data_IF_846719744894
#
_entry.id   IF_846719744894
#
_cell.length_a   1.000
_cell.length_b   1.000
_cell.length_c   1.000
_cell.angle_alpha   90.00
_cell.angle_beta   90.00
_cell.angle_gamma   90.00
#
_symmetry.space_group_name_H-M   'P 1'
#
loop_
_entity.id
_entity.type
_entity.pdbx_description
1 polymer ?
#
# COMPACT_ATOMS: atom_id res chain seq x y z
N UNK A 1 -8.93 -4.85 7.95
CA UNK A 1 -8.78 -4.93 6.67
C UNK A 1 -8.28 -6.28 6.39
N UNK A 2 -8.72 -8.21 6.21
CA UNK A 2 -7.58 -8.89 6.26
C UNK A 2 -6.91 -8.60 4.86
N UNK A 3 -5.75 -9.61 4.93
CA UNK A 3 -4.69 -9.85 3.63
C UNK A 3 -5.48 -9.94 2.35
N UNK A 4 -6.70 -11.09 2.18
CA UNK A 4 -7.11 -11.11 1.09
C UNK A 4 -7.95 -10.16 1.00
N UNK A 5 -8.61 -9.68 0.79
CA UNK A 5 -9.55 -8.54 0.71
C UNK A 5 -8.66 -7.28 0.22
N UNK A 6 -7.28 -7.15 1.37
CA UNK A 6 -6.62 -6.20 0.75
C UNK A 6 -5.98 -6.31 -1.03
N UNK A 7 -5.45 -7.52 -0.82
CA UNK A 7 -5.05 -8.09 -2.35
C UNK A 7 -5.88 -8.05 -3.05
N UNK A 8 -7.10 -8.54 -3.33
CA UNK A 8 -8.00 -8.63 -4.09
C UNK A 8 -8.35 -7.04 -4.69
N UNK A 9 -8.38 -6.46 -3.91
CA UNK A 9 -8.95 -4.26 -3.79
C UNK A 9 -7.55 -3.97 -4.54
N UNK A 10 -6.12 -4.35 -4.11
CA UNK A 10 -5.22 -3.86 -4.53
C UNK A 10 -5.26 -3.80 -6.22
N UNK A 11 -5.20 -5.83 -6.66
CA UNK A 11 -5.09 -5.91 -7.80
C UNK A 11 -6.37 -4.93 -8.46
N UNK A 12 -7.67 -5.23 -8.72
CA UNK A 12 -8.68 -4.71 -8.72
C UNK A 12 -8.62 -3.00 -8.94
N UNK A 13 -8.05 -2.36 -8.30
CA UNK A 13 -7.74 -0.79 -8.24
C UNK A 13 -6.30 -0.57 -9.15
N UNK A 14 -5.31 -1.59 -9.40
CA UNK A 14 -3.78 -1.34 -10.47
C UNK A 14 -4.49 -2.08 -11.74
N UNK A 15 -5.24 -2.86 -12.19
CA UNK A 15 -5.78 -3.13 -13.59
C UNK A 15 -7.09 -2.39 -14.14
N UNK A 16 -7.46 -2.12 -12.99
CA UNK A 16 -8.70 -0.97 -12.96
C UNK A 16 -9.72 -1.42 -13.81
N UNK A 17 -10.61 -2.65 -12.82
CA UNK A 17 -11.18 -3.94 -13.35
C UNK A 17 -12.17 -4.62 -11.59
N UNK A 18 -13.15 -4.05 -11.28
CA UNK A 18 -13.95 -5.25 -10.43
C UNK A 18 -14.09 -6.66 -10.70
N UNK A 19 -13.34 -7.57 -9.94
CA UNK A 19 -14.29 -8.79 -9.80
C UNK A 19 -14.73 -9.28 -8.74
N UNK A 20 -15.83 -10.42 -9.04
CA UNK A 20 -16.75 -10.79 -8.42
C UNK A 20 -16.02 -12.39 -7.84
N UNK A 21 -14.90 -12.53 -7.68
CA UNK A 21 -14.13 -13.45 -7.37
C UNK A 21 -14.25 -13.33 -5.69
N UNK A 22 -14.24 -14.07 -4.67
CA UNK A 22 -14.80 -14.61 -3.52
C UNK A 22 -12.87 -14.09 -2.85
N UNK A 23 -12.96 -13.44 -1.59
CA UNK A 23 -11.69 -13.22 -1.39
C UNK A 23 -10.66 -14.40 -1.43
N UNK A 24 -11.40 -15.57 -1.08
CA UNK A 24 -10.64 -16.88 -0.88
C UNK A 24 -9.53 -16.94 -1.95
N UNK A 25 -10.29 -16.45 -3.08
CA UNK A 25 -9.20 -17.06 -4.44
C UNK A 25 -7.89 -16.33 -4.44
N UNK A 26 -7.21 -15.52 -3.18
CA UNK A 26 -5.95 -14.72 -3.44
C UNK A 26 -5.39 -15.44 -2.00
N UNK A 27 -5.91 -16.82 -1.86
CA UNK A 27 -4.85 -17.59 -0.46
C UNK A 27 -3.70 -17.50 -1.60
N UNK A 28 -3.23 -18.08 -2.21
CA UNK A 28 -2.39 -18.67 -2.69
C UNK A 28 -1.19 -17.35 -2.68
N UNK A 29 -1.65 -15.72 -2.90
CA UNK A 29 -1.13 -14.80 -2.87
C UNK A 29 -0.66 -14.42 -1.29
N UNK A 30 0.69 -14.62 -0.77
CA UNK A 30 1.21 -14.53 0.60
C UNK A 30 2.47 -12.68 0.32
N UNK A 31 2.66 -12.25 1.28
CA UNK A 31 3.18 -11.12 1.91
C UNK A 31 3.61 -10.80 3.19
N UNK A 32 4.87 -10.51 3.31
CA UNK A 32 5.59 -9.64 4.45
C UNK A 32 5.24 -7.76 4.75
N UNK A 33 5.37 -7.50 5.34
CA UNK A 33 5.52 -5.86 5.32
C UNK A 33 6.57 -5.64 6.57
N UNK A 34 7.95 -5.14 6.18
CA UNK A 34 8.65 -4.21 6.50
C UNK A 34 8.43 -2.93 6.85
N UNK A 35 8.45 -2.00 7.65
CA UNK A 35 8.46 -0.91 7.90
C UNK A 35 9.75 -0.17 8.34
N UNK A 36 10.14 0.61 7.94
CA UNK A 36 11.34 1.07 8.49
C UNK A 36 11.33 2.32 9.85
N UNK A 37 11.93 2.74 10.88
CA UNK A 37 12.04 2.69 11.58
C UNK A 37 11.31 4.82 11.21
N UNK A 38 10.93 5.29 12.58
CA UNK A 38 10.86 7.13 12.09
C UNK A 38 11.67 7.52 12.67
N UNK A 39 12.59 8.67 11.71
CA UNK A 39 13.72 9.05 12.16
C UNK A 39 13.10 10.87 12.11
N UNK A 40 13.71 11.75 12.78
CA UNK A 40 13.49 13.04 12.76
C UNK A 40 12.95 13.77 11.59
N UNK A 41 14.59 13.35 10.40
CA UNK A 41 14.41 13.91 9.25
C UNK A 41 14.40 13.11 7.89
N UNK A 42 14.01 11.65 8.26
CA UNK A 42 13.91 10.67 7.26
C UNK A 42 12.08 10.21 6.98
N UNK A 43 11.71 10.00 6.09
CA UNK A 43 10.18 9.22 6.29
C UNK A 43 10.47 8.28 6.31
N UNK A 44 9.41 7.61 7.05
CA UNK A 44 9.19 6.50 6.84
C UNK A 44 8.35 5.16 5.65
N UNK A 45 9.34 4.74 5.34
CA UNK A 45 9.22 3.61 4.48
C UNK A 45 8.71 2.35 4.77
N UNK A 46 7.58 1.70 4.07
CA UNK A 46 6.42 0.35 3.93
C UNK A 46 7.15 -0.30 2.56
N UNK A 47 7.46 -1.41 3.02
CA UNK A 47 8.18 -2.48 2.33
C UNK A 47 6.94 -3.73 1.93
N UNK A 48 6.29 -3.90 0.88
CA UNK A 48 5.47 -5.03 0.64
C UNK A 48 6.34 -6.15 0.09
N UNK A 49 6.76 -7.49 0.73
CA UNK A 49 7.47 -8.24 -0.19
C UNK A 49 6.24 -9.83 0.34
N UNK A 50 6.83 -10.62 -1.82
CA UNK A 50 6.55 -11.78 -1.76
C UNK A 50 6.73 -11.81 -2.83
N UNK A 51 5.36 -13.50 -3.39
CA UNK A 51 6.11 -13.51 -4.70
C UNK A 51 5.51 -13.56 -6.14
N UNK A 52 4.22 -12.87 -5.60
CA UNK A 52 3.30 -12.45 -6.98
C UNK A 52 4.32 -10.90 -7.50
N UNK A 53 4.05 -11.38 -8.66
CA UNK A 53 4.72 -10.19 -9.33
C UNK A 53 4.48 -8.36 -9.63
N UNK A 54 3.07 -8.17 -8.62
CA UNK A 54 3.15 -6.91 -8.13
C UNK A 54 4.18 -6.65 -7.06
N UNK A 55 4.76 -7.49 -6.45
CA UNK A 55 5.50 -7.25 -5.26
C UNK A 55 7.13 -6.83 -5.87
N UNK A 56 8.05 -6.19 -5.41
CA UNK A 56 7.89 -5.97 -3.99
C UNK A 56 6.94 -4.14 -4.17
N UNK A 57 6.08 -3.72 -3.39
CA UNK A 57 5.53 -2.71 -3.24
C UNK A 57 6.43 -1.82 -2.43
N UNK A 58 6.92 -0.75 -2.64
CA UNK A 58 7.97 0.06 -2.05
C UNK A 58 6.97 1.73 -2.15
N UNK A 59 6.37 2.48 -0.86
CA UNK A 59 6.09 3.39 -0.71
C UNK A 59 6.55 4.03 0.57
N UNK A 60 6.60 5.54 0.87
CA UNK A 60 6.61 6.31 1.66
C UNK A 60 5.88 6.39 2.51
N UNK A 61 5.67 6.53 3.73
CA UNK A 61 4.57 6.65 4.57
C UNK A 61 4.58 7.92 4.87
N UNK A 62 3.40 8.50 4.70
CA UNK A 62 2.73 10.17 5.18
C UNK A 62 1.46 9.73 6.19
N UNK A 63 1.61 10.74 7.48
CA UNK A 63 0.53 10.90 8.28
C UNK A 63 0.04 12.25 8.03
N UNK A 64 0.59 13.09 6.95
CA UNK A 64 -0.30 14.12 6.18
C UNK A 64 -1.37 14.05 5.35
N UNK A 65 -2.74 13.98 5.66
CA UNK A 65 -4.02 13.91 5.02
C UNK A 65 -3.94 13.99 3.48
N UNK A 66 -3.09 15.53 3.73
CA UNK A 66 -3.32 16.41 2.23
C UNK A 66 -2.63 15.54 1.45
N UNK A 67 -1.39 15.15 1.68
CA UNK A 67 -1.04 14.28 0.83
C UNK A 67 -1.04 13.34 0.21
N UNK A 68 -1.57 12.32 1.01
CA UNK A 68 -2.56 11.20 0.16
C UNK A 68 -3.65 11.55 -0.53
N UNK A 69 -4.26 12.71 0.06
CA UNK A 69 -5.57 13.11 -1.34
C UNK A 69 -4.53 13.50 -2.35
N UNK A 70 -3.84 14.10 -2.26
CA UNK A 70 -3.19 14.73 -3.80
C UNK A 70 -2.19 13.51 -4.23
N UNK A 71 -2.16 12.46 -3.85
CA UNK A 71 -1.19 11.78 -4.30
C UNK A 71 0.72 12.06 -4.32
N UNK A 72 0.78 13.56 -2.88
CA UNK A 72 1.76 13.70 -3.16
C UNK A 72 3.04 13.23 -1.82
N UNK A 73 3.67 12.26 -2.62
CA UNK A 73 4.35 11.25 -1.98
C UNK A 73 6.00 10.93 -3.27
N UNK A 74 7.13 11.11 -2.31
CA UNK A 74 7.99 10.90 -3.37
C UNK A 74 8.42 9.51 -3.88
N UNK A 75 8.11 8.32 -3.04
CA UNK A 75 8.81 7.02 -3.09
C UNK A 75 7.08 5.93 -3.47
N UNK A 76 6.95 5.66 -4.61
CA UNK A 76 5.92 4.85 -4.95
C UNK A 76 6.00 3.94 -5.82
N UNK A 77 6.52 2.97 -5.60
CA UNK A 77 7.41 1.77 -6.69
C UNK A 77 6.21 0.31 -6.53
N UNK A 78 5.90 -0.37 -7.61
CA UNK A 78 5.09 -1.13 -7.85
C UNK A 78 5.87 -2.50 -8.88
N UNK A 79 6.56 -3.73 -7.86
CA UNK A 79 7.49 -4.34 -9.01
C UNK A 79 9.04 -3.76 -9.44
N UNK A 80 9.41 -3.20 -8.22
CA UNK A 80 10.69 -1.59 -8.99
C UNK A 80 10.19 -0.96 -9.84
N UNK A 81 9.08 -0.47 -10.27
CA UNK A 81 8.75 0.42 -11.40
C UNK A 81 7.96 1.68 -10.47
N UNK A 82 8.15 2.79 -10.86
CA UNK A 82 7.46 4.10 -10.23
C UNK A 82 6.41 4.26 -10.68
N UNK A 83 5.41 4.87 -9.83
CA UNK A 83 3.83 4.47 -10.17
C UNK A 83 3.52 5.90 -9.96
N UNK A 84 3.16 6.62 -11.50
CA UNK A 84 2.96 7.69 -11.98
C UNK A 84 1.71 7.92 -10.84
N UNK A 85 1.49 9.78 -10.96
CA UNK A 85 0.85 10.36 -10.60
C UNK A 85 -0.13 10.35 -11.20
N UNK A 86 -1.76 9.96 -10.33
CA UNK A 86 -3.06 9.50 -11.34
C UNK A 86 -3.51 8.76 -10.28
N UNK A 87 -4.99 9.30 -10.53
CA UNK A 87 -6.00 8.87 -9.62
C UNK A 87 -6.21 7.19 -9.31
N UNK A 88 -5.69 5.99 -10.14
CA UNK A 88 -4.63 5.02 -9.83
C UNK A 88 -4.41 4.93 -8.35
N UNK A 89 -2.89 5.60 -8.40
CA UNK A 89 -2.04 5.73 -7.68
C UNK A 89 -3.01 6.57 -5.98
N UNK A 90 -3.47 7.56 -6.26
CA UNK A 90 -4.42 7.97 -4.95
C UNK A 90 -4.98 6.72 -4.31
N UNK A 91 -5.93 6.14 -5.10
CA UNK A 91 -6.81 5.25 -4.62
C UNK A 91 -6.05 4.04 -4.16
N UNK A 92 -4.87 3.35 -4.92
CA UNK A 92 -3.63 2.73 -4.54
C UNK A 92 -3.02 3.08 -2.73
N UNK A 93 -3.07 4.35 -2.91
CA UNK A 93 -2.11 4.92 -1.48
C UNK A 93 -3.11 4.78 -0.48
N UNK A 94 -4.45 5.23 -0.48
CA UNK A 94 -5.29 5.05 0.22
C UNK A 94 -5.66 3.85 1.02
N UNK A 95 -5.80 2.86 0.18
CA UNK A 95 -5.63 1.51 0.20
C UNK A 95 -4.74 1.11 1.35
N UNK A 96 -3.65 1.34 0.94
CA UNK A 96 -2.53 0.70 1.79
C UNK A 96 -2.32 0.97 3.17
N UNK A 97 -2.85 2.85 2.78
CA UNK A 97 -2.66 3.36 4.36
C UNK A 97 -3.32 2.57 5.05
N UNK A 98 -4.96 2.73 4.76
CA UNK A 98 -6.11 1.95 5.56
C UNK A 98 -5.55 0.83 5.87
N UNK A 99 -4.80 -0.09 5.62
CA UNK A 99 -4.54 -1.37 5.63
C UNK A 99 -3.05 -1.90 6.71
N UNK A 100 -2.56 -0.67 6.49
CA UNK A 100 -1.33 -0.59 7.59
C UNK A 100 -1.97 -0.07 8.86
N UNK A 101 -2.60 1.05 8.66
CA UNK A 101 -3.55 1.27 10.01
C UNK A 101 -4.31 0.18 10.69
N UNK A 102 -5.28 -0.30 9.74
CA UNK A 102 -6.41 -1.26 10.50
C UNK A 102 -5.58 -2.52 11.15
N UNK A 103 -4.39 -2.80 10.57
CA UNK A 103 -3.78 -4.05 11.02
C UNK A 103 -2.55 -3.42 12.39
N UNK A 104 -2.75 -2.29 12.37
CA UNK A 104 -1.96 -2.04 13.64
C UNK A 104 -0.12 -2.12 13.32
N UNK A 105 0.24 -1.90 11.81
CA UNK A 105 1.56 -2.08 11.61
C UNK A 105 1.79 -0.34 11.38
N UNK A 106 1.26 0.59 11.64
CA UNK A 106 1.63 1.79 12.40
C UNK A 106 1.36 2.09 13.40
N UNK A 107 1.96 2.97 13.86
CA UNK A 107 1.51 3.56 15.45
C UNK A 107 1.82 4.75 14.75
N UNK A 108 0.36 5.91 14.74
CA UNK A 108 0.76 7.55 14.49
C UNK A 108 0.86 7.87 15.73
N UNK A 109 1.85 8.39 16.57
CA UNK A 109 1.99 9.29 17.31
C UNK A 109 0.87 10.24 17.35
N UNK A 110 -0.14 10.11 18.27
CA UNK A 110 -1.30 11.49 18.43
C UNK A 110 -0.86 11.85 19.38
N UNK A 111 0.43 12.76 19.64
CA UNK A 111 0.27 13.24 20.96
C UNK A 111 -0.59 14.74 21.55
#
# INVERSE_FOLDING_TARGET
MNKNTFIKKFLETYVNTTTNHPDESYDHIDFDVMISPKYENRSCIAVFSGDHGIFPIILEITDNPYHMELGYIDVFLISNKPVRRSKKQRDLLKLIMKYLQENSLLKFSHD
#
